data_IF_031078902646
#
_entry.id   IF_031078902646
#
_cell.length_a   1.000
_cell.length_b   1.000
_cell.length_c   1.000
_cell.angle_alpha   90.00
_cell.angle_beta   90.00
_cell.angle_gamma   90.00
#
_symmetry.space_group_name_H-M   'P 1'
#
loop_
_entity.id
_entity.type
_entity.pdbx_description
1 polymer ?
#
# COMPACT_ATOMS: atom_id res chain seq x y z
N UNK A 1 -8.91 -10.71 6.78
CA UNK A 1 -7.59 -10.82 6.94
C UNK A 1 -6.91 -11.26 6.55
N UNK A 2 -5.78 -10.89 6.08
CA UNK A 2 -4.80 -11.14 5.35
C UNK A 2 -4.12 -12.18 4.29
N UNK A 3 -3.57 -12.61 3.64
CA UNK A 3 -2.84 -13.39 2.84
C UNK A 3 -2.62 -13.19 1.33
N UNK A 4 -2.76 -11.87 -0.03
CA UNK A 4 -1.87 -12.39 -0.56
C UNK A 4 -0.28 -12.21 0.47
N UNK A 5 0.33 -12.95 0.16
CA UNK A 5 1.30 -13.14 0.48
C UNK A 5 2.15 -11.29 0.29
N UNK A 6 2.60 -11.20 1.19
CA UNK A 6 3.96 -10.26 0.75
C UNK A 6 4.62 -11.01 -0.24
N UNK A 7 4.47 -10.56 -1.54
CA UNK A 7 5.70 -11.13 -1.92
C UNK A 7 6.63 -10.48 -1.68
N UNK A 8 7.81 -11.39 -1.71
CA UNK A 8 9.00 -10.61 -1.19
C UNK A 8 8.75 -8.90 -1.85
N UNK A 9 9.16 -8.47 -1.01
CA UNK A 9 9.11 -6.83 -1.29
C UNK A 9 10.96 -6.71 -2.50
N UNK A 10 10.57 -7.23 -3.70
CA UNK A 10 11.42 -7.59 -4.46
C UNK A 10 11.89 -6.10 -5.11
N UNK A 11 13.32 -6.10 -4.73
CA UNK A 11 13.77 -5.06 -5.30
C UNK A 11 15.13 -5.52 -6.38
N UNK A 12 14.70 -4.85 -7.76
CA UNK A 12 16.73 -4.98 -7.74
C UNK A 12 17.41 -4.26 -7.98
N UNK A 13 18.83 -4.95 -7.35
CA UNK A 13 19.52 -4.09 -6.93
C UNK A 13 20.33 -3.84 -7.91
N UNK A 14 21.28 -2.28 -8.53
CA UNK A 14 21.72 -1.56 -9.22
C UNK A 14 22.71 -0.67 -8.94
N UNK A 15 23.74 -1.09 -8.82
CA UNK A 15 25.27 -0.46 -8.57
C UNK A 15 25.50 0.54 -9.98
N UNK A 16 25.88 1.75 -9.61
CA UNK A 16 25.94 3.28 -10.67
C UNK A 16 27.17 3.41 -10.10
N UNK A 17 28.07 3.64 -10.97
CA UNK A 17 29.49 4.69 -10.98
C UNK A 17 28.83 5.97 -12.17
N UNK A 18 29.55 7.07 -11.71
CA UNK A 18 29.02 8.57 -11.92
C UNK A 18 30.23 9.87 -11.12
N UNK A 19 30.35 10.76 -12.21
CA UNK A 19 30.79 11.77 -11.72
C UNK A 19 30.15 12.46 -10.74
N UNK A 20 30.63 13.08 -9.42
CA UNK A 20 30.00 14.06 -8.42
C UNK A 20 31.58 15.44 -8.20
N UNK A 21 31.01 16.54 -9.05
CA UNK A 21 32.04 17.75 -8.92
C UNK A 21 33.44 16.90 -9.39
N UNK A 22 33.44 16.36 -10.21
CA UNK A 22 34.61 15.95 -11.31
C UNK A 22 35.70 14.63 -10.37
N UNK A 23 34.77 14.24 -9.25
CA UNK A 23 35.54 13.13 -8.62
C UNK A 23 34.33 11.83 -8.85
N UNK A 24 35.02 10.11 -8.80
CA UNK A 24 34.26 9.16 -8.75
C UNK A 24 33.19 8.78 -8.20
N UNK A 25 31.94 8.48 -7.83
CA UNK A 25 31.20 8.03 -6.94
C UNK A 25 30.57 7.22 -7.43
N UNK A 26 29.91 6.21 -6.64
CA UNK A 26 29.48 5.05 -6.46
C UNK A 26 28.25 5.04 -5.79
N UNK A 27 27.14 4.38 -5.94
CA UNK A 27 25.77 4.28 -5.29
C UNK A 27 25.38 2.88 -5.79
N UNK A 28 24.48 2.35 -4.84
CA UNK A 28 23.25 1.11 -5.06
C UNK A 28 22.03 1.82 -4.84
N UNK A 29 21.07 1.37 -6.21
CA UNK A 29 19.92 1.59 -6.12
C UNK A 29 19.16 0.64 -6.36
N UNK A 30 17.42 0.69 -5.27
CA UNK A 30 16.42 -0.63 -5.23
C UNK A 30 15.51 -0.02 -6.40
N UNK A 31 15.37 -0.71 -7.42
CA UNK A 31 14.29 -0.17 -7.75
C UNK A 31 13.07 -1.44 -7.71
N UNK A 32 11.97 -1.11 -7.33
CA UNK A 32 11.09 -2.11 -6.69
C UNK A 32 10.71 -2.78 -8.14
N UNK A 33 10.11 -3.89 -7.87
CA UNK A 33 9.95 -5.46 -9.04
C UNK A 33 8.21 -4.99 -9.11
N UNK A 34 7.46 -4.95 -9.63
CA UNK A 34 6.58 -5.78 -10.19
C UNK A 34 6.35 -6.86 -11.21
N UNK A 35 5.30 -8.23 -10.81
CA UNK A 35 4.71 -9.28 -10.79
C UNK A 35 4.03 -9.47 -11.99
N UNK A 36 3.80 -8.06 -13.01
CA UNK A 36 3.10 -8.48 -14.16
C UNK A 36 3.91 -8.42 -15.22
N UNK A 37 3.79 -8.61 -16.54
CA UNK A 37 4.40 -8.68 -17.29
C UNK A 37 4.74 -7.02 -17.82
N UNK A 38 4.62 -6.13 -17.53
CA UNK A 38 5.22 -4.51 -17.59
C UNK A 38 5.40 -4.08 -16.54
N UNK A 39 6.34 -3.74 -16.22
CA UNK A 39 6.94 -3.06 -15.50
C UNK A 39 6.51 -1.37 -14.93
N UNK A 40 5.81 -1.29 -13.93
CA UNK A 40 5.38 0.62 -13.79
C UNK A 40 6.67 1.32 -13.35
N UNK A 41 6.65 2.73 -14.10
CA UNK A 41 7.15 3.71 -14.25
C UNK A 41 7.46 4.24 -13.00
N UNK A 42 8.71 3.88 -12.34
CA UNK A 42 9.73 4.94 -11.32
C UNK A 42 8.98 5.85 -11.01
N UNK A 43 8.37 6.18 -10.11
CA UNK A 43 7.10 7.88 -9.75
C UNK A 43 8.14 8.53 -8.79
N UNK A 44 8.98 8.23 -8.08
CA UNK A 44 9.92 9.17 -7.57
C UNK A 44 11.06 8.30 -6.84
N UNK A 45 12.03 8.75 -6.25
CA UNK A 45 12.68 8.53 -5.63
C UNK A 45 13.18 8.97 -4.25
N UNK A 46 13.78 8.01 -3.11
CA UNK A 46 14.03 8.41 -1.63
C UNK A 46 15.06 7.38 -1.33
N UNK A 47 15.72 8.18 0.03
CA UNK A 47 16.81 7.52 0.85
C UNK A 47 16.46 5.97 1.44
N UNK A 48 17.56 5.09 0.80
CA UNK A 48 16.93 3.54 1.35
C UNK A 48 17.01 3.88 3.13
N UNK A 49 15.57 3.07 3.09
CA UNK A 49 15.20 3.13 4.16
C UNK A 49 14.20 1.80 4.97
N UNK A 50 14.53 1.40 6.08
CA UNK A 50 13.82 0.13 6.27
C UNK A 50 12.40 0.09 7.13
N UNK A 51 11.84 -0.93 7.46
CA UNK A 51 10.50 -1.12 8.12
C UNK A 51 8.99 -0.40 6.99
N UNK A 52 8.01 -0.03 7.58
CA UNK A 52 7.14 0.95 6.79
C UNK A 52 7.13 1.30 5.27
N UNK A 53 8.60 2.08 5.52
CA UNK A 53 8.82 3.01 4.48
C UNK A 53 9.02 2.13 3.24
N UNK A 54 10.04 1.05 3.62
CA UNK A 54 10.38 0.17 2.58
C UNK A 54 9.14 -0.26 2.17
N UNK A 55 8.23 -0.64 2.57
CA UNK A 55 7.07 -1.31 1.87
C UNK A 55 6.00 -0.11 1.29
N UNK A 56 6.23 1.23 1.50
CA UNK A 56 5.40 2.49 1.06
C UNK A 56 6.38 2.42 -0.47
N UNK A 57 7.80 2.07 -0.04
CA UNK A 57 8.47 2.37 -1.25
C UNK A 57 8.43 1.73 -2.55
N UNK A 58 8.09 0.34 -2.59
CA UNK A 58 7.16 -0.46 -3.11
C UNK A 58 5.70 -0.61 -3.72
N UNK A 59 5.27 -0.33 -2.78
CA UNK A 59 3.65 0.17 -3.08
C UNK A 59 3.79 1.51 -4.17
N UNK A 60 4.24 1.95 -3.54
CA UNK A 60 4.10 3.60 -4.52
C UNK A 60 5.11 3.63 -6.04
N UNK A 61 5.84 2.75 -6.62
CA UNK A 61 6.74 2.75 -7.52
C UNK A 61 7.98 3.69 -6.99
N UNK A 62 8.57 4.09 -5.63
CA UNK A 62 9.74 4.70 -5.49
C UNK A 62 10.83 4.13 -5.34
N UNK A 63 11.92 4.05 -6.49
CA UNK A 63 13.20 3.69 -6.10
C UNK A 63 14.01 3.93 -4.71
N UNK A 64 14.36 3.30 -4.17
CA UNK A 64 15.46 3.67 -3.08
C UNK A 64 16.82 3.58 -3.57
N UNK A 65 17.77 4.93 -3.06
CA UNK A 65 18.84 5.10 -3.40
C UNK A 65 19.71 5.33 -1.99
N UNK A 66 20.97 4.14 -1.63
CA UNK A 66 21.43 3.82 -0.76
C UNK A 66 21.71 4.67 -0.09
N UNK A 67 22.69 5.94 -0.68
CA UNK A 67 23.56 7.27 -0.11
C UNK A 67 22.76 8.12 -0.59
N UNK A 68 22.86 9.54 -0.22
CA UNK A 68 22.29 11.08 -0.38
C UNK A 68 23.83 11.40 -1.10
N UNK A 69 23.91 12.15 -1.73
CA UNK A 69 24.85 13.21 -2.58
C UNK A 69 25.10 13.99 -1.57
N UNK A 70 26.43 14.09 -0.96
CA UNK A 70 27.34 14.86 0.16
C UNK A 70 26.29 15.07 1.57
N UNK A 71 25.44 13.70 1.85
CA UNK A 71 24.64 14.12 2.54
C UNK A 71 23.44 14.56 2.87
N UNK A 72 23.15 15.42 1.35
CA UNK A 72 22.72 16.43 1.26
C UNK A 72 21.05 16.00 0.09
N UNK A 73 21.01 15.10 -0.46
CA UNK A 73 20.43 14.98 -1.55
C UNK A 73 20.60 14.11 -2.93
N UNK A 74 19.62 14.18 -3.75
CA UNK A 74 20.13 13.49 -5.29
C UNK A 74 20.65 14.63 -6.61
N UNK A 75 22.08 14.05 -6.91
CA UNK A 75 22.41 14.70 -7.85
C UNK A 75 21.71 14.71 -9.25
N UNK A 76 21.57 15.37 -10.00
CA UNK A 76 21.43 15.07 -11.24
C UNK A 76 22.58 14.01 -12.08
N UNK A 77 24.10 14.26 -11.93
CA UNK A 77 24.59 12.70 -12.41
C UNK A 77 23.72 11.53 -11.77
N UNK A 78 23.86 11.18 -10.53
CA UNK A 78 23.45 9.72 -9.81
C UNK A 78 22.33 9.79 -10.66
N UNK A 79 21.28 10.44 -10.61
CA UNK A 79 19.90 10.32 -11.48
C UNK A 79 19.62 9.45 -12.91
N UNK A 80 21.15 10.46 -14.04
CA UNK A 80 21.33 10.18 -15.00
C UNK A 80 21.95 8.51 -14.70
N UNK A 81 22.50 8.32 -14.65
CA UNK A 81 23.27 6.96 -14.25
C UNK A 81 22.62 5.74 -13.12
N UNK A 82 21.88 6.08 -12.88
CA UNK A 82 20.42 5.11 -12.28
C UNK A 82 19.88 5.23 -13.08
N UNK A 83 19.28 6.19 -14.21
CA UNK A 83 18.14 5.60 -14.97
C UNK A 83 18.66 4.68 -16.37
N UNK A 84 20.44 4.80 -16.57
CA UNK A 84 20.88 4.34 -18.02
C UNK A 84 21.43 3.01 -16.61
N UNK A 85 21.82 2.69 -15.79
CA UNK A 85 22.06 1.38 -15.51
C UNK A 85 20.60 0.25 -15.45
N UNK A 86 19.94 0.67 -14.83
CA UNK A 86 18.62 0.06 -14.49
C UNK A 86 18.33 0.10 -15.90
N UNK A 87 18.37 0.80 -16.68
CA UNK A 87 16.88 1.02 -18.01
C UNK A 87 15.62 1.01 -17.88
N UNK A 88 15.38 1.96 -16.85
CA UNK A 88 14.60 3.06 -16.41
C UNK A 88 14.62 4.75 -17.01
N UNK A 89 14.37 5.24 -17.87
CA UNK A 89 15.06 6.18 -18.44
C UNK A 89 14.39 7.53 -17.29
N UNK A 90 12.79 7.10 -16.64
CA UNK A 90 12.09 7.80 -16.18
C UNK A 90 12.90 8.21 -14.59
N UNK A 91 14.00 7.26 -14.67
CA UNK A 91 14.35 7.52 -12.84
C UNK A 91 15.16 9.24 -13.06
N UNK A 92 15.41 9.27 -14.51
CA UNK A 92 16.58 10.72 -14.74
C UNK A 92 15.89 12.00 -14.15
N UNK A 93 14.46 11.74 -14.21
CA UNK A 93 13.33 12.48 -13.86
C UNK A 93 12.85 13.02 -12.83
N UNK A 94 12.71 12.02 -12.11
CA UNK A 94 12.22 11.41 -10.91
C UNK A 94 12.36 12.55 -9.91
N UNK A 95 11.05 12.96 -9.67
CA UNK A 95 11.14 13.65 -7.93
C UNK A 95 11.51 12.71 -6.64
N UNK A 96 11.98 13.61 -6.14
CA UNK A 96 12.55 12.69 -4.63
C UNK A 96 11.81 13.28 -3.32
N UNK A 97 11.90 12.27 -2.29
CA UNK A 97 11.77 12.65 -1.15
C UNK A 97 12.93 12.37 -0.46
N UNK A 98 12.89 13.49 0.53
CA UNK A 98 14.14 13.53 0.89
C UNK A 98 14.11 13.97 2.83
N UNK A 99 14.54 12.77 3.41
CA UNK A 99 14.59 12.81 4.92
C UNK A 99 16.23 13.01 5.37
N UNK A 100 16.07 13.20 6.34
CA UNK A 100 17.25 13.82 7.17
C UNK A 100 16.91 13.78 9.19
N UNK A 101 18.12 13.54 9.49
CA UNK A 101 17.82 13.46 10.75
C UNK A 101 18.63 14.96 11.50
N UNK A 102 18.65 15.74 12.40
CA UNK A 102 18.90 16.68 12.47
C UNK A 102 19.57 17.80 12.31
N UNK A 103 20.74 18.10 11.81
CA UNK A 103 21.18 18.95 10.90
C UNK A 103 21.22 18.36 9.50
N UNK A 104 21.18 16.87 9.51
CA UNK A 104 20.65 16.69 8.04
C UNK A 104 19.19 16.79 7.87
N UNK A 105 18.09 17.03 8.08
CA UNK A 105 16.90 17.84 8.55
C UNK A 105 16.69 19.14 7.72
N UNK A 106 17.84 19.89 8.33
CA UNK A 106 17.86 21.17 7.43
C UNK A 106 18.36 20.95 6.22
N UNK A 107 19.57 20.36 5.91
CA UNK A 107 20.07 19.51 4.84
C UNK A 107 19.08 19.17 3.67
N UNK A 108 18.19 18.49 3.97
CA UNK A 108 16.62 17.65 3.47
C UNK A 108 15.93 19.12 2.76
N UNK A 109 16.02 20.19 3.76
CA UNK A 109 15.27 21.25 3.88
C UNK A 109 15.24 22.11 2.54
N UNK A 110 16.99 22.19 3.13
CA UNK A 110 17.75 23.32 2.03
C UNK A 110 17.51 23.12 0.75
N UNK A 111 18.07 21.83 -0.08
CA UNK A 111 17.96 20.25 -1.20
C UNK A 111 16.62 20.81 -1.74
N UNK A 112 15.17 20.79 -0.81
CA UNK A 112 13.89 20.96 -0.94
C UNK A 112 13.69 22.01 -1.80
N UNK A 113 14.15 23.28 -1.18
CA UNK A 113 14.11 24.81 -1.50
C UNK A 113 15.03 24.91 -2.59
N UNK A 114 15.85 24.40 -2.85
CA UNK A 114 17.10 24.61 -4.21
C UNK A 114 16.45 23.70 -5.05
N UNK A 115 15.29 22.45 -5.25
CA UNK A 115 14.97 21.37 -6.24
C UNK A 115 13.52 21.72 -6.32
N UNK A 116 12.86 22.81 -6.04
CA UNK A 116 11.28 22.79 -5.72
C UNK A 116 10.60 22.08 -6.64
N UNK A 117 10.62 22.03 -7.95
CA UNK A 117 10.08 21.50 -8.72
C UNK A 117 10.33 19.93 -8.71
N UNK A 118 10.91 19.50 -7.81
CA UNK A 118 11.38 17.70 -7.50
C UNK A 118 11.19 17.42 -6.27
N UNK A 119 10.94 17.98 -5.73
CA UNK A 119 10.85 17.64 -4.16
C UNK A 119 9.58 17.45 -3.62
N UNK A 120 8.97 16.30 -3.97
CA UNK A 120 8.08 15.34 -3.31
C UNK A 120 7.33 15.46 -2.43
N UNK A 121 8.63 15.54 -1.44
CA UNK A 121 7.95 15.71 0.31
C UNK A 121 9.41 15.93 0.98
N UNK A 122 9.46 16.21 2.20
CA UNK A 122 10.54 16.16 3.30
C UNK A 122 10.11 15.94 4.49
N UNK A 123 11.17 14.75 4.82
CA UNK A 123 10.92 14.36 6.30
C UNK A 123 11.60 15.09 7.27
N UNK A 124 11.61 15.33 8.15
CA UNK A 124 12.52 16.20 9.13
C UNK A 124 12.54 15.31 10.22
N UNK A 125 13.55 14.51 10.72
CA UNK A 125 13.50 13.56 11.76
C UNK A 125 14.17 14.72 12.85
N UNK A 126 13.91 14.47 14.00
CA UNK A 126 14.71 15.16 15.15
C UNK A 126 15.27 16.69 14.84
N UNK A 127 14.89 17.39 13.85
CA UNK A 127 15.40 18.48 13.50
C UNK A 127 14.89 19.94 13.97
N UNK A 128 15.63 20.78 14.37
CA UNK A 128 15.06 21.95 14.64
C UNK A 128 15.48 22.84 13.94
N UNK A 129 14.43 23.59 13.03
CA UNK A 129 14.76 24.66 12.32
C UNK A 129 14.03 25.61 12.79
N UNK A 130 14.88 26.71 12.96
CA UNK A 130 14.98 27.92 13.35
C UNK A 130 14.51 29.09 12.13
N UNK A 131 14.81 29.16 11.11
CA UNK A 131 14.19 29.92 9.93
C UNK A 131 12.68 29.66 9.99
N UNK A 132 12.30 30.64 10.14
CA UNK A 132 10.83 30.76 10.18
C UNK A 132 10.22 31.38 9.06
N UNK A 133 11.33 31.36 7.99
CA UNK A 133 10.86 32.24 6.88
C UNK A 133 10.93 31.09 5.68
N UNK A 134 11.31 29.55 5.68
CA UNK A 134 11.64 28.63 5.25
C UNK A 134 10.26 27.96 4.43
N UNK A 135 9.32 28.00 4.88
CA UNK A 135 7.99 27.61 3.94
C UNK A 135 7.31 28.36 3.04
N UNK A 136 8.09 30.43 2.99
CA UNK A 136 7.92 30.82 2.14
C UNK A 136 8.72 30.28 0.90
N UNK A 137 9.68 29.81 1.04
CA UNK A 137 10.70 29.26 -0.01
C UNK A 137 10.43 28.19 -0.94
N UNK A 138 9.32 26.91 -0.14
CA UNK A 138 9.02 25.80 -1.00
C UNK A 138 7.66 25.49 -0.96
N UNK A 139 7.18 26.02 -1.76
CA UNK A 139 5.52 26.29 -2.11
C UNK A 139 5.01 25.15 -2.52
N UNK A 140 3.83 24.79 -1.92
CA UNK A 140 3.06 22.94 -2.77
C UNK A 140 4.21 22.02 -1.94
N UNK A 141 5.44 22.07 -1.34
CA UNK A 141 6.46 21.11 -0.79
C UNK A 141 5.59 20.58 0.22
N UNK A 142 5.20 19.61 0.26
CA UNK A 142 4.37 18.53 1.67
C UNK A 142 5.76 18.15 2.76
N UNK A 143 5.76 18.99 4.35
CA UNK A 143 6.67 18.25 5.14
C UNK A 143 5.94 17.74 6.04
N UNK A 144 7.25 16.85 6.84
CA UNK A 144 6.89 15.67 7.64
C UNK A 144 7.66 15.94 8.93
N UNK A 145 7.40 16.78 10.00
CA UNK A 145 8.51 17.05 11.05
C UNK A 145 7.98 15.66 12.42
N UNK A 146 9.16 14.33 12.65
CA UNK A 146 8.95 13.46 13.57
C UNK A 146 9.91 14.06 14.34
N UNK A 147 9.34 13.20 15.71
CA UNK A 147 10.64 13.51 16.94
C UNK A 147 10.15 12.52 17.80
N UNK A 148 10.97 11.69 18.58
CA UNK A 148 10.39 11.46 19.77
C UNK A 148 10.47 11.91 21.05
N UNK A 149 10.28 11.81 21.95
CA UNK A 149 10.09 12.69 23.27
C UNK A 149 11.28 12.79 23.93
N UNK A 150 12.00 11.40 24.11
CA UNK A 150 13.14 11.78 24.66
C UNK A 150 13.78 12.30 24.19
N UNK A 151 14.03 13.12 22.68
CA UNK A 151 14.85 13.90 21.97
C UNK A 151 14.59 15.40 22.01
N UNK A 152 12.87 15.54 22.70
CA UNK A 152 12.68 16.91 22.54
C UNK A 152 13.32 18.23 23.91
N UNK A 153 14.10 17.37 24.63
CA UNK A 153 14.70 18.14 25.99
C UNK A 153 15.62 18.06 25.99
N UNK A 154 16.91 17.42 24.67
CA UNK A 154 18.50 17.62 25.04
C UNK A 154 18.58 18.95 25.06
N UNK A 155 18.82 19.63 24.00
CA UNK A 155 19.16 21.31 23.84
C UNK A 155 18.39 21.84 22.84
N UNK A 156 17.34 21.95 22.67
CA UNK A 156 16.21 22.94 22.41
C UNK A 156 14.37 22.14 22.26
N UNK A 157 13.76 23.40 22.74
CA UNK A 157 12.50 23.12 22.83
C UNK A 157 11.79 22.52 21.52
N UNK A 158 12.03 21.07 20.77
CA UNK A 158 11.70 20.94 19.03
C UNK A 158 9.96 21.41 19.18
N UNK A 159 9.43 21.28 20.09
CA UNK A 159 7.95 21.21 20.31
C UNK A 159 7.79 22.36 19.82
N UNK A 160 8.11 23.73 20.59
CA UNK A 160 8.22 24.98 19.97
C UNK A 160 8.45 25.27 18.45
N UNK A 161 9.82 24.71 18.36
CA UNK A 161 9.90 25.11 16.91
C UNK A 161 9.12 24.26 15.66
N UNK A 162 8.68 23.10 16.00
CA UNK A 162 7.65 22.11 15.18
C UNK A 162 6.66 23.11 15.20
N UNK A 163 6.13 23.43 16.45
CA UNK A 163 4.47 24.22 16.01
C UNK A 163 4.83 25.45 15.63
N UNK A 164 5.67 26.45 15.99
CA UNK A 164 5.89 27.38 15.09
C UNK A 164 6.38 27.49 13.61
N UNK A 165 6.98 26.64 13.39
CA UNK A 165 7.22 26.27 11.97
C UNK A 165 6.05 25.84 10.95
N UNK A 166 5.12 24.89 11.90
CA UNK A 166 4.37 24.66 11.19
C UNK A 166 2.72 25.68 10.87
N UNK A 167 2.64 26.52 12.12
CA UNK A 167 1.73 27.81 12.04
C UNK A 167 2.61 28.44 11.11
N UNK A 168 3.68 29.10 11.06
CA UNK A 168 3.85 30.24 10.02
C UNK A 168 3.44 29.43 8.61
N UNK A 169 4.11 27.79 8.20
CA UNK A 169 3.41 27.21 6.48
C UNK A 169 2.14 27.28 6.25
N UNK A 170 1.09 26.80 7.70
CA UNK A 170 -0.36 27.18 7.21
C UNK A 170 -0.64 28.43 7.18
N UNK A 171 0.07 29.72 7.87
CA UNK A 171 -0.60 31.10 7.08
C UNK A 171 0.17 31.10 5.80
N UNK A 172 1.59 30.60 5.35
CA UNK A 172 1.43 31.26 4.14
C UNK A 172 0.98 29.49 2.76
N UNK A 173 0.04 28.82 3.43
CA UNK A 173 -1.39 28.18 2.77
C UNK A 173 0.00 26.91 2.21
N UNK A 174 1.08 26.63 3.19
CA UNK A 174 1.81 25.27 2.83
C UNK A 174 1.45 24.22 4.06
N UNK A 175 1.08 22.56 3.44
CA UNK A 175 1.10 21.27 3.73
C UNK A 175 2.29 21.31 5.26
N UNK A 176 2.04 20.72 6.01
CA UNK A 176 2.89 20.85 7.09
C UNK A 176 2.34 19.93 8.08
N UNK A 177 2.62 18.49 8.22
CA UNK A 177 2.41 17.93 9.55
C UNK A 177 3.41 17.62 10.48
N UNK A 178 3.34 17.68 11.73
CA UNK A 178 4.29 17.60 12.70
C UNK A 178 3.73 16.70 13.77
N UNK A 179 4.78 15.55 14.34
CA UNK A 179 3.92 14.44 15.13
C UNK A 179 5.79 14.27 16.26
N UNK A 180 5.13 13.79 17.53
CA UNK A 180 6.03 13.86 18.24
C UNK A 180 5.88 12.28 19.08
N UNK A 181 6.51 11.34 18.73
CA UNK A 181 6.38 9.99 19.44
C UNK A 181 6.66 10.20 20.80
N UNK A 182 6.03 9.39 21.59
CA UNK A 182 5.98 9.14 23.02
C UNK A 182 6.58 7.64 23.39
N UNK A 183 7.44 7.30 22.14
CA UNK A 183 8.27 6.13 22.79
C UNK A 183 9.24 6.30 24.02
N UNK A 184 9.28 5.96 25.06
CA UNK A 184 10.23 6.00 25.82
C UNK A 184 11.63 5.64 26.04
N UNK A 185 12.10 4.79 25.25
CA UNK A 185 12.90 3.99 24.11
C UNK A 185 13.28 4.49 23.12
N UNK A 186 13.52 6.18 22.74
CA UNK A 186 13.78 6.57 21.62
C UNK A 186 14.96 8.07 21.69
N UNK A 187 16.01 7.73 21.47
CA UNK A 187 16.91 9.07 21.12
C UNK A 187 16.99 9.64 19.73
N UNK A 188 17.90 10.65 19.90
CA UNK A 188 18.29 11.65 18.88
C UNK A 188 18.34 10.87 17.48
N UNK A 189 18.67 9.05 17.48
CA UNK A 189 18.87 8.19 16.25
C UNK A 189 17.74 7.63 15.68
N UNK A 190 16.45 7.71 16.37
CA UNK A 190 15.05 6.63 16.33
C UNK A 190 14.18 7.67 15.35
N UNK A 191 13.64 6.88 14.26
CA UNK A 191 13.12 7.49 13.26
C UNK A 191 11.54 7.97 13.78
N UNK A 192 10.76 7.48 15.01
CA UNK A 192 9.56 8.11 15.48
C UNK A 192 8.69 7.01 14.79
N UNK A 193 7.85 7.70 14.48
CA UNK A 193 6.55 6.59 14.25
C UNK A 193 6.47 6.79 12.54
N UNK A 194 7.55 5.71 11.55
CA UNK A 194 7.51 5.75 10.36
C UNK A 194 6.46 4.93 9.78
N UNK A 195 5.15 4.06 10.59
CA UNK A 195 4.30 4.12 9.85
C UNK A 195 3.14 4.73 9.44
N UNK A 196 2.77 5.72 10.44
CA UNK A 196 2.23 6.91 10.03
C UNK A 196 2.91 7.83 9.03
N UNK A 197 4.33 8.45 8.89
CA UNK A 197 4.69 8.62 7.78
C UNK A 197 5.32 7.75 6.57
N UNK A 198 4.76 6.49 6.33
CA UNK A 198 4.49 5.88 5.17
C UNK A 198 3.64 5.86 4.43
N UNK A 199 2.24 6.10 5.62
CA UNK A 199 0.48 6.19 5.30
C UNK A 199 0.50 7.62 4.51
N UNK A 200 1.11 8.87 5.54
CA UNK A 200 0.87 10.54 4.99
C UNK A 200 1.76 9.79 3.54
N UNK A 201 2.88 9.34 3.41
CA UNK A 201 3.72 9.45 2.25
C UNK A 201 2.84 8.83 0.91
N UNK A 202 1.90 7.89 1.19
CA UNK A 202 1.48 7.27 0.16
C UNK A 202 0.24 8.35 -0.74
N UNK A 203 -0.43 8.67 0.45
CA UNK A 203 -1.22 10.37 0.31
C UNK A 203 -0.56 11.58 -0.09
N UNK A 204 0.46 11.64 -0.33
CA UNK A 204 1.11 12.83 -0.61
C UNK A 204 1.55 12.50 -1.98
N UNK A 205 1.95 11.21 -2.53
CA UNK A 205 2.13 10.71 -3.86
C UNK A 205 1.34 11.01 -4.22
N UNK A 206 -0.48 10.49 -4.04
CA UNK A 206 -1.41 10.56 -4.91
C UNK A 206 -1.69 12.18 -5.36
N UNK A 207 -1.47 12.77 -4.02
CA UNK A 207 -1.42 14.50 -4.62
C UNK A 207 -0.47 15.13 -5.08
N UNK A 208 0.69 14.73 -5.06
CA UNK A 208 1.99 15.60 -5.74
C UNK A 208 2.51 14.52 -6.87
N UNK A 209 2.23 13.96 -7.33
CA UNK A 209 2.89 12.66 -8.68
C UNK A 209 1.83 12.48 -9.07
N UNK A 210 2.01 13.13 -10.65
CA UNK A 210 1.20 12.76 -11.23
C UNK A 210 1.00 11.36 -12.14
N UNK A 211 -0.41 10.71 -12.32
CA UNK A 211 -1.13 9.34 -12.38
C UNK A 211 0.16 8.57 -13.31
N UNK A 212 0.01 9.60 -14.56
CA UNK A 212 0.74 9.16 -15.48
C UNK A 212 2.32 9.69 -15.58
N UNK A 213 3.32 8.76 -15.50
CA UNK A 213 4.79 8.80 -15.57
C UNK A 213 5.13 9.11 -17.20
N UNK A 214 5.61 10.01 -17.76
CA UNK A 214 5.93 9.92 -19.18
C UNK A 214 7.26 9.22 -19.03
N UNK A 215 7.69 8.30 -19.83
CA UNK A 215 9.10 7.33 -20.51
C UNK A 215 9.81 8.59 -20.59
N UNK A 216 11.00 8.43 -19.76
CA UNK A 216 12.22 9.27 -20.57
C UNK A 216 11.68 10.72 -20.53
N UNK A 217 11.22 11.16 -20.11
CA UNK A 217 10.29 12.86 -20.12
C UNK A 217 10.50 13.26 -18.50
N UNK A 218 10.64 14.74 -18.59
CA UNK A 218 10.25 15.62 -17.14
C UNK A 218 8.81 15.09 -16.98
N UNK A 219 8.29 15.10 -15.90
CA UNK A 219 6.88 15.35 -15.55
C UNK A 219 7.10 16.30 -14.78
N UNK A 220 5.77 16.92 -14.41
CA UNK A 220 5.47 18.18 -13.26
C UNK A 220 5.02 17.43 -12.19
N UNK A 221 5.38 18.29 -10.74
CA UNK A 221 4.73 17.61 -9.65
C UNK A 221 3.36 19.01 -9.49
N UNK A 222 2.61 18.42 -8.78
CA UNK A 222 1.67 19.06 -8.79
C UNK A 222 1.40 20.19 -7.33
N UNK A 223 1.08 21.06 -7.26
CA UNK A 223 1.43 21.73 -6.06
C UNK A 223 0.09 21.17 -4.72
N UNK A 224 0.47 21.08 -4.13
CA UNK A 224 -0.57 20.30 -2.55
C UNK A 224 -1.13 21.86 -1.84
N UNK A 225 -2.27 21.75 -2.08
CA UNK A 225 -2.82 22.86 -1.53
C UNK A 225 -3.98 22.42 -0.64
N UNK A 226 -3.33 22.48 0.69
CA UNK A 226 -3.79 22.26 2.26
C UNK A 226 -5.37 22.43 2.01
N UNK A 227 -6.01 23.19 1.44
CA UNK A 227 -7.67 23.34 1.27
C UNK A 227 -8.69 22.98 0.78
N UNK A 228 -8.23 21.98 -0.47
CA UNK A 228 -8.62 21.27 -1.42
C UNK A 228 -8.98 19.95 -0.72
N UNK A 229 -8.45 19.23 0.19
CA UNK A 229 -8.07 18.02 0.15
C UNK A 229 -7.33 17.15 1.32
N UNK A 230 -7.12 18.23 1.80
CA UNK A 230 -6.52 17.66 3.56
C UNK A 230 -7.41 18.28 4.76
N UNK A 231 -7.59 17.15 5.90
CA UNK A 231 -7.37 18.07 7.47
C UNK A 231 -6.44 18.69 7.61
N UNK A 232 -7.05 19.75 8.48
CA UNK A 232 -6.05 20.50 9.52
C UNK A 232 -6.50 20.27 11.05
N UNK A 233 -5.28 20.08 11.40
CA UNK A 233 -4.75 19.72 13.44
C UNK A 233 -4.92 20.92 14.05
N UNK A 234 -5.92 21.23 14.76
CA UNK A 234 -5.18 22.58 16.03
C UNK A 234 -4.81 21.36 17.46
N UNK A 235 -3.91 22.00 18.19
CA UNK A 235 -3.34 21.48 19.25
C UNK A 235 -3.04 22.53 20.43
N UNK A 236 -3.02 22.39 21.07
CA UNK A 236 -2.69 23.15 22.51
C UNK A 236 -1.66 22.64 23.25
N UNK A 237 -0.91 23.33 23.25
CA UNK A 237 0.98 23.03 23.65
C UNK A 237 0.45 23.83 25.30
N UNK A 238 0.90 23.10 26.14
CA UNK A 238 0.85 23.23 27.40
C UNK A 238 2.52 23.86 28.05
N UNK A 239 1.90 25.44 28.54
CA UNK A 239 3.24 25.87 28.11
C UNK A 239 3.74 25.86 29.58
N UNK A 240 3.31 25.52 30.40
CA UNK A 240 4.00 24.87 31.75
C UNK A 240 4.29 23.01 31.91
N UNK A 241 5.25 23.04 31.28
CA UNK A 241 5.90 22.07 31.35
C UNK A 241 5.99 20.64 31.97
N UNK A 242 4.36 20.30 32.28
CA UNK A 242 3.92 19.29 32.62
C UNK A 242 3.69 18.03 31.12
N UNK A 243 3.94 16.86 31.65
CA UNK A 243 3.77 15.79 30.41
C UNK A 243 3.18 15.49 29.63
N UNK A 244 1.92 16.17 29.53
CA UNK A 244 0.50 16.22 28.48
C UNK A 244 0.62 17.11 27.36
N UNK A 245 1.24 15.77 26.00
CA UNK A 245 1.06 17.10 24.91
C UNK A 245 0.07 16.90 24.27
N UNK A 246 -0.64 17.34 23.01
CA UNK A 246 -1.66 17.72 22.53
C UNK A 246 -2.97 17.09 23.53
N UNK A 247 -2.89 18.29 24.76
CA UNK A 247 -4.43 17.60 25.77
C UNK A 247 -5.72 17.40 25.14
N UNK A 248 -5.69 18.28 23.97
CA UNK A 248 -6.66 18.42 23.39
C UNK A 248 -6.62 18.52 21.57
N UNK A 249 -6.93 17.17 20.84
CA UNK A 249 -6.55 17.38 19.33
C UNK A 249 -7.58 17.48 18.77
N UNK A 250 -7.94 18.74 17.68
CA UNK A 250 -9.39 18.64 17.00
C UNK A 250 -8.84 18.56 15.53
N UNK A 251 -9.55 17.86 15.03
CA UNK A 251 -8.89 17.67 13.30
C UNK A 251 -10.48 18.22 12.65
N UNK A 252 -10.44 18.94 11.93
CA UNK A 252 -11.33 19.47 11.00
C UNK A 252 -10.95 19.63 9.76
N UNK A 253 -12.73 19.12 9.25
CA UNK A 253 -12.46 19.35 7.81
C UNK A 253 -12.62 20.82 6.96
N UNK A 254 -11.62 21.75 7.57
CA UNK A 254 -11.77 23.25 7.54
C UNK A 254 -13.28 23.93 8.04
N UNK A 255 -12.64 25.23 9.09
CA UNK A 255 -13.06 25.98 8.93
C UNK A 255 -12.50 27.14 9.89
N UNK A 256 -11.45 27.54 9.13
CA UNK A 256 -10.18 28.24 10.07
C UNK A 256 -9.66 28.27 11.15
N UNK A 257 -8.09 28.83 11.28
CA UNK A 257 -7.48 28.80 12.76
C UNK A 257 -6.62 27.64 13.08
N UNK A 258 -6.52 26.81 12.25
CA UNK A 258 -5.41 25.87 12.41
C UNK A 258 -4.06 25.62 12.42
N UNK A 259 -3.27 25.07 12.90
CA UNK A 259 -1.49 25.09 13.14
C UNK A 259 -0.91 24.20 12.30
N UNK A 260 -1.46 22.76 11.38
CA UNK A 260 -1.20 21.08 11.24
C UNK A 260 -2.18 21.19 9.91
N UNK A 261 -1.74 20.48 9.00
CA UNK A 261 -2.12 20.04 7.80
C UNK A 261 -1.96 18.24 8.18
N UNK A 262 -3.01 17.60 7.87
CA UNK A 262 -2.93 16.31 7.60
C UNK A 262 -3.78 16.05 6.37
N UNK A 263 -2.78 14.61 5.78
CA UNK A 263 -3.67 14.55 3.84
C UNK A 263 -4.47 13.41 4.34
N UNK A 264 -5.52 13.57 4.07
CA UNK A 264 -6.61 12.45 3.95
C UNK A 264 -7.53 11.51 5.12
N UNK A 265 -8.29 11.05 5.36
CA UNK A 265 -8.64 10.37 6.30
C UNK A 265 -7.76 9.39 6.36
N UNK A 266 -6.94 8.76 5.51
CA UNK A 266 -6.29 7.82 6.39
C UNK A 266 -5.52 8.06 7.33
N UNK A 267 -4.67 8.92 6.72
CA UNK A 267 -3.51 9.72 7.55
C UNK A 267 -4.31 10.65 8.76
N UNK A 268 -5.59 10.67 8.53
CA UNK A 268 -6.01 11.37 9.80
C UNK A 268 -6.17 10.26 11.09
N UNK A 269 -7.29 9.25 10.83
CA UNK A 269 -7.48 8.06 11.37
C UNK A 269 -6.04 7.60 12.44
N UNK A 270 -5.64 7.44 11.55
CA UNK A 270 -4.06 7.22 12.49
C UNK A 270 -3.19 8.32 13.14
N UNK A 271 -3.28 9.39 12.87
CA UNK A 271 -2.89 10.33 13.47
C UNK A 271 -3.73 10.13 14.94
N UNK A 272 -5.36 10.09 14.98
CA UNK A 272 -6.06 9.92 15.86
C UNK A 272 -5.78 9.34 16.97
N UNK A 273 -5.51 7.83 16.23
CA UNK A 273 -5.25 6.87 16.90
C UNK A 273 -3.78 6.93 17.72
N UNK A 274 -2.99 7.21 16.66
CA UNK A 274 -1.67 7.61 17.48
C UNK A 274 -1.85 8.36 18.31
N UNK A 275 -2.08 9.74 18.45
CA UNK A 275 -2.65 10.98 19.57
C UNK A 275 -3.00 9.89 20.81
N UNK A 276 -4.57 9.22 20.81
CA UNK A 276 -5.09 8.26 21.48
C UNK A 276 -4.24 7.56 22.08
N UNK A 277 -3.96 6.66 21.80
CA UNK A 277 -2.58 5.72 21.94
C UNK A 277 -0.99 6.27 22.71
N UNK A 278 -1.35 7.66 22.79
CA UNK A 278 -0.32 8.35 23.49
C UNK A 278 -0.29 9.23 24.55
N UNK A 279 -1.67 9.04 25.16
CA UNK A 279 -1.93 9.99 26.07
C UNK A 279 -2.74 11.22 25.81
N UNK A 280 -3.08 11.29 24.52
CA UNK A 280 -3.86 12.63 24.61
C UNK A 280 -5.44 12.61 24.14
N UNK A 281 -5.84 13.33 24.11
CA UNK A 281 -7.32 13.24 23.31
C UNK A 281 -8.18 14.18 22.63
N UNK A 282 -9.22 13.73 22.15
CA UNK A 282 -9.51 14.15 20.79
C UNK A 282 -10.51 15.11 21.25
N UNK A 283 -10.92 16.10 20.79
CA UNK A 283 -11.77 17.07 21.19
C UNK A 283 -12.94 17.08 19.68
N UNK A 284 -12.09 17.13 18.76
CA UNK A 284 -13.60 16.41 17.60
C UNK A 284 -12.93 15.85 16.64
N UNK A 285 -13.43 14.48 16.28
CA UNK A 285 -13.30 13.96 14.88
C UNK A 285 -14.15 14.35 13.90
N UNK A 286 -13.39 14.70 12.81
CA UNK A 286 -14.19 14.97 11.21
C UNK A 286 -13.44 14.53 10.28
N UNK A 287 -12.54 13.52 10.23
CA UNK A 287 -11.38 12.98 10.02
C UNK A 287 -12.88 12.67 8.93
N UNK A 288 -13.62 11.64 8.76
CA UNK A 288 -14.79 10.80 7.96
C UNK A 288 -14.95 11.82 6.97
N UNK A 289 -14.81 13.35 7.04
CA UNK A 289 -15.07 14.39 6.21
C UNK A 289 -14.17 14.95 5.43
N UNK A 290 -12.89 14.47 5.54
CA UNK A 290 -11.11 15.35 5.09
C UNK A 290 -11.81 14.19 3.54
N UNK A 291 -11.19 14.96 2.31
CA UNK A 291 -11.47 13.81 1.27
C UNK A 291 -10.37 13.55 0.59
N UNK A 292 -10.16 12.35 0.71
CA UNK A 292 -8.97 11.13 0.10
C UNK A 292 -8.56 12.05 -0.83
N UNK A 293 -7.29 11.56 -0.90
CA UNK A 293 -6.66 12.28 -2.06
C UNK A 293 -7.39 11.39 -3.50
N UNK A 294 -7.62 12.65 -4.12
CA UNK A 294 -7.89 11.99 -5.67
C UNK A 294 -6.70 11.22 -6.17
N UNK A 295 -6.98 9.96 -5.84
CA UNK A 295 -5.83 9.03 -6.58
C UNK A 295 -4.93 9.39 -7.50
N UNK A 296 -5.98 10.28 -8.34
CA UNK A 296 -5.64 10.50 -10.32
C UNK A 296 -5.97 11.73 -10.33
N UNK A 297 -5.52 12.55 -9.89
CA UNK A 297 -6.13 14.73 -10.23
C UNK A 297 -6.11 14.23 -11.37
N UNK A 298 -4.78 14.26 -12.40
CA UNK A 298 -4.86 14.41 -13.63
C UNK A 298 -5.44 13.08 -14.66
N UNK A 299 -5.91 12.45 -14.08
CA UNK A 299 -6.20 11.34 -15.44
C UNK A 299 -8.12 11.49 -15.60
N UNK A 300 -7.94 10.90 -17.13
CA UNK A 300 -9.37 10.69 -17.76
C UNK A 300 -9.81 10.28 -17.14
N UNK A 301 -11.57 10.93 -17.24
CA UNK A 301 -12.99 10.40 -15.78
C UNK A 301 -12.78 8.63 -15.98
N UNK A 302 -12.86 8.10 -17.37
CA UNK A 302 -12.57 6.90 -17.64
C UNK A 302 -11.60 6.04 -16.67
N UNK A 303 -10.30 6.48 -16.54
CA UNK A 303 -9.15 5.74 -16.07
C UNK A 303 -9.06 5.98 -14.76
N UNK A 304 -9.53 7.02 -14.19
CA UNK A 304 -10.02 7.29 -12.58
C UNK A 304 -11.31 6.57 -12.01
N UNK A 305 -11.77 6.25 -12.84
CA UNK A 305 -13.37 5.15 -12.63
C UNK A 305 -12.32 4.17 -12.35
N UNK A 306 -11.79 3.47 -13.55
CA UNK A 306 -10.82 1.90 -13.83
C UNK A 306 -10.11 1.82 -12.64
N UNK A 307 -9.80 2.60 -12.05
CA UNK A 307 -8.54 3.11 -11.15
C UNK A 307 -9.14 2.64 -9.66
N UNK A 308 -10.10 3.48 -9.61
CA UNK A 308 -11.48 3.22 -8.39
C UNK A 308 -12.40 1.94 -8.22
N UNK A 309 -12.81 1.79 -9.27
CA UNK A 309 -13.13 0.12 -9.37
C UNK A 309 -12.38 -1.16 -9.09
N UNK A 310 -10.80 -0.98 -9.51
CA UNK A 310 -9.76 -2.09 -9.09
C UNK A 310 -9.60 -1.94 -7.61
N UNK A 311 -9.47 -1.14 -6.63
CA UNK A 311 -9.42 -0.74 -5.37
C UNK A 311 -10.30 -1.15 -4.99
N UNK A 312 -11.69 -0.82 -5.19
CA UNK A 312 -12.82 -2.00 -4.58
C UNK A 312 -13.21 -3.05 -5.58
N UNK A 313 -12.19 -3.77 -5.94
CA UNK A 313 -12.57 -5.07 -6.73
C UNK A 313 -13.59 -5.49 -7.05
N UNK A 314 -13.75 -3.96 -8.14
CA UNK A 314 -14.72 -4.58 -9.05
C UNK A 314 -14.30 -4.31 -10.42
N UNK A 315 -14.02 -5.84 -10.49
CA UNK A 315 -13.21 -5.92 -11.84
C UNK A 315 -13.57 -5.58 -13.36
N UNK A 316 -14.95 -6.71 -13.42
CA UNK A 316 -16.23 -6.23 -14.58
C UNK A 316 -16.24 -4.18 -14.55
N UNK A 317 -16.13 -4.06 -13.65
CA UNK A 317 -16.74 -2.13 -14.35
C UNK A 317 -15.47 -1.64 -14.25
N UNK A 318 -14.55 -2.08 -13.42
CA UNK A 318 -12.56 -1.82 -14.01
C UNK A 318 -12.27 -1.76 -15.75
N UNK A 319 -12.63 -3.27 -15.97
CA UNK A 319 -12.59 -3.87 -17.37
C UNK A 319 -13.74 -2.96 -18.54
N UNK A 320 -14.21 -2.69 -17.98
CA UNK A 320 -15.22 -1.52 -18.87
C UNK A 320 -15.05 -0.23 -18.62
N UNK A 321 -14.56 0.57 -18.00
CA UNK A 321 -14.23 1.78 -17.64
C UNK A 321 -12.31 2.07 -18.57
N UNK A 322 -11.96 0.61 -18.53
CA UNK A 322 -10.85 1.02 -19.46
C UNK A 322 -10.96 0.76 -21.15
N UNK A 323 -11.81 -0.09 -21.34
CA UNK A 323 -12.26 -0.46 -22.67
C UNK A 323 -12.54 0.80 -23.38
N UNK A 324 -13.33 1.97 -22.70
CA UNK A 324 -13.69 2.78 -23.13
C UNK A 324 -13.02 3.91 -23.05
N UNK A 325 -11.61 3.94 -22.35
CA UNK A 325 -10.33 4.98 -22.68
C UNK A 325 -10.17 4.88 -23.76
N UNK A 326 -10.25 6.18 -25.05
CA UNK A 326 -9.64 6.65 -26.58
C UNK A 326 -8.15 6.34 -26.43
N UNK A 327 -7.35 6.68 -25.36
CA UNK A 327 -5.79 6.94 -25.55
C UNK A 327 -5.36 5.42 -24.88
N UNK A 328 -5.41 4.25 -25.79
CA UNK A 328 -4.78 3.07 -25.57
C UNK A 328 -3.51 3.07 -25.35
N UNK A 329 -2.24 4.22 -26.03
CA UNK A 329 -1.23 4.18 -25.55
C UNK A 329 -0.79 4.98 -23.98
N UNK A 330 -2.07 4.94 -23.20
CA UNK A 330 -1.60 5.46 -21.95
C UNK A 330 -1.03 4.47 -21.22
N UNK A 331 0.13 4.66 -20.55
CA UNK A 331 0.92 3.47 -19.98
C UNK A 331 0.31 3.33 -18.39
N UNK A 332 -0.27 4.26 -17.74
CA UNK A 332 -1.39 3.78 -16.51
C UNK A 332 -2.48 2.78 -17.01
N UNK A 333 -3.09 3.20 -18.32
CA UNK A 333 -3.87 2.77 -18.89
C UNK A 333 -3.71 0.80 -18.72
N UNK A 334 -2.63 0.62 -20.00
CA UNK A 334 -1.96 -0.50 -19.96
C UNK A 334 -1.34 -1.20 -18.65
N UNK A 335 -1.47 -0.75 -17.38
CA UNK A 335 -0.93 -1.11 -16.63
C UNK A 335 -2.15 -1.54 -15.76
N UNK A 336 -3.41 -1.15 -15.59
CA UNK A 336 -4.32 -1.00 -14.92
C UNK A 336 -5.33 -1.95 -15.84
N UNK A 337 -5.12 -2.23 -17.03
CA UNK A 337 -5.19 -3.60 -17.80
C UNK A 337 -4.83 -4.91 -17.40
N UNK A 338 -3.46 -4.67 -17.62
CA UNK A 338 -2.75 -6.15 -17.02
C UNK A 338 -2.99 -6.38 -15.54
N UNK A 339 -3.08 -5.16 -14.51
CA UNK A 339 -3.56 -5.91 -13.32
C UNK A 339 -5.33 -6.50 -13.47
N UNK A 340 -5.96 -6.61 -13.77
CA UNK A 340 -7.37 -6.81 -14.52
C UNK A 340 -7.09 -8.44 -14.60
N UNK A 341 -6.22 -8.63 -15.77
CA UNK A 341 -6.22 -9.38 -16.96
C UNK A 341 -5.21 -10.74 -15.73
N UNK A 342 -4.21 -10.30 -14.99
CA UNK A 342 -3.49 -10.91 -13.99
C UNK A 342 -4.18 -11.35 -12.67
N UNK A 343 -5.29 -10.64 -12.30
CA UNK A 343 -5.89 -11.21 -11.58
C UNK A 343 -7.20 -11.95 -11.72
N UNK A 344 -7.66 -11.84 -12.71
CA UNK A 344 -8.52 -12.87 -14.16
C UNK A 344 -7.58 -14.30 -13.91
N UNK A 345 -6.47 -14.51 -14.12
CA UNK A 345 -5.47 -15.51 -14.67
C UNK A 345 -5.54 -16.18 -13.59
N UNK A 346 -4.85 -15.48 -12.58
CA UNK A 346 -4.45 -16.09 -11.43
C UNK A 346 -5.84 -17.12 -10.53
N UNK A 347 -7.12 -16.66 -11.09
CA UNK A 347 -8.19 -17.46 -11.00
C UNK A 347 -8.97 -18.29 -11.56
N UNK A 348 -8.59 -18.22 -12.82
CA UNK A 348 -8.20 -19.26 -13.89
C UNK A 348 -7.52 -20.51 -13.44
N UNK A 349 -6.27 -20.20 -13.10
CA UNK A 349 -5.03 -20.94 -12.43
C UNK A 349 -5.81 -21.72 -11.45
N UNK A 350 -6.25 -21.04 -10.33
CA UNK A 350 -6.94 -21.45 -9.27
C UNK A 350 -8.04 -23.08 -9.45
N UNK A 351 -9.23 -22.52 -10.61
CA UNK A 351 -10.49 -23.43 -11.12
C UNK A 351 -9.69 -24.83 -11.77
N UNK A 352 -8.33 -24.26 -12.61
CA UNK A 352 -7.96 -25.58 -13.52
C UNK A 352 -6.90 -26.39 -12.35
N UNK A 353 -6.34 -25.89 -11.29
CA UNK A 353 -5.93 -26.30 -10.03
C UNK A 353 -6.54 -27.45 -9.23
N UNK A 354 -7.92 -26.64 -9.38
CA UNK A 354 -9.09 -27.58 -8.22
C UNK A 354 -9.31 -28.41 -9.43
N UNK A 355 -9.86 -28.30 -10.86
CA UNK A 355 -10.12 -28.79 -11.81
C UNK A 355 -9.41 -30.69 -11.91
N UNK A 356 -7.64 -30.52 -11.80
CA UNK A 356 -6.71 -31.25 -11.66
C UNK A 356 -7.13 -32.09 -11.07
N UNK A 357 -7.17 -31.76 -9.64
CA UNK A 357 -7.58 -32.82 -8.22
C UNK A 357 -8.74 -32.73 -8.10
N UNK A 358 -9.77 -32.62 -9.31
CA UNK A 358 -11.36 -33.34 -8.98
C UNK A 358 -12.28 -32.63 -8.42
N UNK A 359 -11.93 -31.51 -7.59
CA UNK A 359 -12.72 -30.76 -7.06
C UNK A 359 -13.78 -29.91 -7.90
N UNK A 360 -15.18 -30.86 -8.52
CA UNK A 360 -15.86 -30.58 -9.49
C UNK A 360 -16.60 -29.16 -8.84
N UNK A 361 -16.80 -29.67 -7.38
CA UNK A 361 -18.13 -29.18 -6.30
C UNK A 361 -16.92 -27.26 -6.35
N UNK A 362 -16.09 -27.57 -5.78
CA UNK A 362 -14.93 -26.19 -5.22
C UNK A 362 -14.96 -25.49 -6.31
N UNK A 363 -14.67 -26.07 -8.03
CA UNK A 363 -15.20 -25.37 -9.24
C UNK A 363 -15.85 -24.80 -9.11
N UNK A 364 -17.20 -24.73 -8.99
CA UNK A 364 -18.41 -24.77 -9.77
C UNK A 364 -18.85 -23.36 -8.50
N UNK A 365 -18.14 -23.20 -6.81
CA UNK A 365 -18.89 -22.54 -6.06
C UNK A 365 -18.01 -21.67 -6.28
N UNK A 366 -16.61 -21.61 -6.42
CA UNK A 366 -15.67 -20.28 -6.91
C UNK A 366 -16.19 -19.94 -8.27
N UNK A 367 -16.52 -20.77 -9.84
CA UNK A 367 -17.15 -20.23 -10.53
C UNK A 367 -18.57 -19.27 -10.38
N UNK A 368 -19.62 -19.63 -9.69
CA UNK A 368 -20.22 -18.83 -9.36
C UNK A 368 -20.26 -17.80 -8.51
N UNK A 369 -19.50 -17.69 -7.51
CA UNK A 369 -19.05 -16.17 -6.80
C UNK A 369 -18.52 -15.11 -7.35
N UNK A 370 -17.57 -15.90 -8.70
CA UNK A 370 -16.97 -14.92 -9.55
C UNK A 370 -17.13 -14.45 -10.33
N UNK A 371 -18.24 -15.24 -10.80
CA UNK A 371 -18.83 -15.02 -12.40
C UNK A 371 -19.28 -13.59 -12.43
N UNK A 372 -20.10 -13.01 -11.68
CA UNK A 372 -20.61 -11.73 -11.34
C UNK A 372 -19.68 -11.08 -11.80
N UNK A 373 -18.31 -10.97 -10.64
CA UNK A 373 -17.32 -10.00 -11.05
C UNK A 373 -16.53 -9.62 -12.11
N UNK A 374 -16.35 -10.72 -12.82
CA UNK A 374 -15.32 -11.15 -14.26
C UNK A 374 -16.30 -10.92 -15.54
N UNK A 375 -17.52 -11.10 -15.39
CA UNK A 375 -18.36 -10.70 -16.47
C UNK A 375 -18.13 -9.63 -17.65
N UNK A 376 -17.14 -9.65 -18.93
CA UNK A 376 -17.29 -8.98 -19.75
C UNK A 376 -15.96 -8.80 -20.01
N UNK A 377 -14.78 -9.30 -19.18
CA UNK A 377 -13.65 -9.51 -19.46
C UNK A 377 -13.40 -11.19 -20.25
N UNK A 378 -12.50 -10.60 -21.66
CA UNK A 378 -12.39 -12.30 -22.33
C UNK A 378 -11.55 -12.94 -22.18
N UNK A 379 -10.66 -13.24 -21.33
CA UNK A 379 -9.91 -14.31 -21.06
C UNK A 379 -11.72 -14.64 -20.07
N UNK A 380 -11.86 -14.71 -19.06
CA UNK A 380 -12.75 -14.77 -17.84
C UNK A 380 -14.16 -15.64 -19.26
N UNK A 381 -14.76 -14.90 -20.04
CA UNK A 381 -16.05 -14.97 -20.50
C UNK A 381 -15.64 -16.07 -21.84
N UNK A 382 -14.11 -16.77 -22.17
CA UNK A 382 -14.04 -18.02 -23.19
C UNK A 382 -14.39 -19.00 -22.10
N UNK A 383 -13.41 -18.55 -21.13
CA UNK A 383 -13.25 -19.92 -19.89
C UNK A 383 -15.03 -20.05 -19.67
N UNK A 384 -16.02 -19.46 -19.89
CA UNK A 384 -17.10 -19.25 -19.07
C UNK A 384 -17.64 -20.61 -19.84
N UNK A 385 -17.91 -20.21 -21.38
CA UNK A 385 -18.41 -21.42 -22.60
C UNK A 385 -18.40 -22.53 -22.06
N UNK A 386 -16.70 -22.99 -22.07
CA UNK A 386 -16.15 -24.06 -22.09
C UNK A 386 -16.85 -24.36 -20.46
N UNK A 387 -17.10 -24.09 -19.73
CA UNK A 387 -17.25 -24.54 -17.67
C UNK A 387 -18.77 -24.75 -18.09
N UNK A 388 -19.43 -24.33 -18.67
CA UNK A 388 -21.34 -23.81 -18.91
C UNK A 388 -21.14 -25.68 -19.63
N UNK A 389 -20.74 -25.98 -20.56
CA UNK A 389 -20.57 -27.74 -20.79
C UNK A 389 -20.25 -28.72 -20.00
N UNK A 390 -18.90 -28.13 -19.19
CA UNK A 390 -18.55 -29.44 -18.28
C UNK A 390 -19.18 -29.70 -17.36
N UNK A 391 -20.25 -28.49 -16.70
CA UNK A 391 -21.35 -29.27 -15.90
C UNK A 391 -22.56 -29.53 -16.09
N UNK A 392 -22.81 -29.73 -17.26
CA UNK A 392 -23.31 -30.14 -18.23
C UNK A 392 -23.69 -31.43 -18.19
N UNK A 393 -22.55 -31.94 -17.95
CA UNK A 393 -22.16 -33.78 -18.56
C UNK A 393 -22.33 -34.08 -17.55
N UNK A 394 -22.92 -35.79 -18.00
CA UNK A 394 -23.72 -36.18 -17.01
C UNK A 394 -22.68 -36.93 -15.65
N UNK A 395 -21.63 -36.82 -15.96
CA UNK A 395 -20.20 -37.74 -15.04
C UNK A 395 -19.91 -36.29 -14.01
N UNK A 396 -20.29 -35.20 -14.66
CA UNK A 396 -20.41 -34.34 -13.51
C UNK A 396 -21.47 -33.73 -12.57
N UNK A 397 -22.41 -33.84 -13.16
CA UNK A 397 -23.72 -33.39 -12.44
C UNK A 397 -23.29 -34.57 -11.08
N UNK A 398 -23.14 -35.78 -11.37
CA UNK A 398 -22.83 -36.74 -10.03
C UNK A 398 -21.82 -36.52 -9.36
N UNK A 399 -20.78 -35.76 -9.73
CA UNK A 399 -19.77 -35.56 -9.02
C UNK A 399 -20.12 -33.93 -7.76
N UNK A 400 -21.24 -32.90 -8.66
CA UNK A 400 -21.43 -31.91 -8.19
C UNK A 400 -22.13 -32.08 -7.15
N UNK A 401 -22.82 -33.18 -6.76
CA UNK A 401 -24.31 -33.63 -5.89
C UNK A 401 -22.67 -34.11 -4.43
N UNK A 402 -21.87 -35.16 -4.96
CA UNK A 402 -21.16 -35.70 -3.76
C UNK A 402 -20.27 -34.44 -3.29
N UNK A 403 -19.08 -33.45 -4.12
CA UNK A 403 -18.87 -33.05 -3.65
C UNK A 403 -19.17 -31.58 -3.02
N UNK A 404 -20.67 -31.22 -2.59
CA UNK A 404 -21.58 -30.54 -2.07
C UNK A 404 -21.58 -31.19 -1.16
N UNK A 405 -22.24 -32.19 -1.00
CA UNK A 405 -22.06 -32.58 0.45
C UNK A 405 -20.93 -33.03 1.16
N UNK A 406 -20.42 -33.55 0.99
CA UNK A 406 -18.78 -33.24 1.59
C UNK A 406 -18.45 -31.49 2.15
N UNK A 407 -18.45 -30.91 1.17
CA UNK A 407 -18.29 -29.43 1.67
C UNK A 407 -18.85 -29.10 2.46
N UNK A 408 -20.91 -29.21 2.34
CA UNK A 408 -21.57 -29.13 3.25
C UNK A 408 -21.06 -29.79 4.84
N UNK A 409 -20.57 -31.21 5.08
CA UNK A 409 -20.23 -32.15 6.04
C UNK A 409 -18.87 -30.96 6.80
N UNK A 410 -17.74 -30.43 5.67
CA UNK A 410 -16.73 -29.92 6.26
C UNK A 410 -16.64 -28.65 6.56
N UNK A 411 -17.58 -27.51 6.24
CA UNK A 411 -18.41 -26.61 6.80
C UNK A 411 -19.23 -26.28 8.08
N UNK A 412 -20.28 -27.93 8.27
CA UNK A 412 -20.93 -27.76 9.66
C UNK A 412 -19.79 -27.89 10.60
N UNK A 413 -18.43 -28.84 10.40
CA UNK A 413 -17.84 -29.12 11.16
C UNK A 413 -16.78 -27.49 12.02
N UNK A 414 -16.65 -27.50 10.82
CA UNK A 414 -15.39 -26.04 10.94
C UNK A 414 -16.34 -24.92 11.86
N UNK A 415 -17.40 -24.80 12.20
CA UNK A 415 -18.48 -23.99 12.72
C UNK A 415 -18.01 -24.40 14.13
N UNK A 416 -18.51 -25.77 14.39
CA UNK A 416 -18.08 -26.35 16.15
C UNK A 416 -16.59 -25.96 16.33
N UNK A 417 -16.64 -25.45 17.75
CA UNK A 417 -15.32 -25.36 18.52
C UNK A 417 -14.47 -26.45 18.52
N UNK A 418 -15.10 -28.03 18.47
CA UNK A 418 -14.44 -29.24 18.09
C UNK A 418 -15.40 -29.82 17.45
N UNK A 419 -15.01 -30.64 16.87
CA UNK A 419 -15.20 -32.10 15.92
C UNK A 419 -16.05 -33.07 17.13
N UNK A 420 -17.69 -33.10 16.72
CA UNK A 420 -18.22 -34.00 16.98
C UNK A 420 -18.21 -35.41 16.81
N UNK A 421 -18.79 -36.47 17.87
CA UNK A 421 -18.44 -37.57 17.59
C UNK A 421 -19.48 -37.86 16.20
N UNK A 422 -20.68 -37.52 16.58
CA UNK A 422 -21.83 -38.01 15.21
C UNK A 422 -21.30 -36.78 13.90
N UNK A 423 -20.14 -35.63 14.01
CA UNK A 423 -19.80 -34.95 12.99
C UNK A 423 -18.84 -36.21 12.05
N UNK A 424 -18.35 -36.76 13.12
CA UNK A 424 -17.34 -37.71 12.55
C UNK A 424 -17.19 -39.37 12.24
N UNK A 425 -18.30 -39.82 12.44
CA UNK A 425 -19.57 -40.60 11.80
C UNK A 425 -19.85 -40.69 10.81
N UNK A 426 -20.73 -39.04 10.63
CA UNK A 426 -21.70 -38.26 9.46
C UNK A 426 -20.23 -38.31 7.93
N UNK A 427 -18.90 -38.03 8.22
CA UNK A 427 -17.85 -37.84 7.57
C UNK A 427 -17.08 -39.51 7.11
N UNK A 428 -16.95 -40.17 8.31
CA UNK A 428 -16.56 -41.28 8.23
C UNK A 428 -17.36 -42.53 6.98
N UNK A 429 -18.58 -42.20 7.24
CA UNK A 429 -19.70 -42.74 6.51
C UNK A 429 -19.27 -42.54 5.43
N UNK A 430 -19.76 -40.94 4.68
CA UNK A 430 -19.05 -40.83 3.53
C UNK A 430 -18.38 -40.98 2.80
N UNK A 431 -16.95 -41.01 3.46
CA UNK A 431 -15.84 -41.70 3.64
C UNK A 431 -16.01 -42.74 2.91
N UNK A 432 -16.30 -43.99 3.31
CA UNK A 432 -16.73 -45.52 3.13
C UNK A 432 -17.91 -45.55 2.06
N UNK A 433 -19.14 -44.81 1.96
CA UNK A 433 -19.81 -45.09 1.00
C UNK A 433 -19.53 -44.67 -0.41
N UNK A 434 -18.53 -43.80 -0.81
CA UNK A 434 -17.48 -43.41 -1.64
C UNK A 434 -15.91 -43.26 -1.85
N UNK A 435 -15.66 -44.74 -1.43
CA UNK A 435 -14.07 -44.69 -1.75
C UNK A 435 -13.72 -44.70 -2.84
N UNK A 436 -14.26 -45.07 -3.90
CA UNK A 436 -13.14 -44.83 -5.42
C UNK A 436 -13.65 -43.52 -5.76
N UNK A 437 -14.41 -42.66 -5.11
CA UNK A 437 -14.19 -41.28 -5.63
C UNK A 437 -13.53 -40.19 -5.14
N UNK A 438 -13.11 -38.98 -6.28
CA UNK A 438 -12.15 -38.25 -5.25
C UNK A 438 -12.74 -37.60 -3.74
N UNK A 439 -13.77 -37.24 -4.28
CA UNK A 439 -14.44 -36.95 -2.59
C UNK A 439 -14.71 -37.73 -1.54
N UNK A 440 -14.42 -39.15 -1.75
CA UNK A 440 -14.72 -39.87 -0.56
C UNK A 440 -13.15 -40.00 0.09
N UNK A 441 -12.36 -40.22 -1.26
CA UNK A 441 -10.65 -39.87 -1.15
C UNK A 441 -10.47 -39.17 0.06
N UNK A 442 -11.05 -37.51 -0.30
CA UNK A 442 -10.80 -36.76 0.39
C UNK A 442 -11.19 -36.51 1.66
N UNK A 443 -12.60 -36.96 1.92
CA UNK A 443 -13.54 -37.01 3.21
C UNK A 443 -12.89 -38.38 4.13
N UNK A 444 -12.27 -39.53 3.85
CA UNK A 444 -11.10 -40.19 4.34
C UNK A 444 -10.00 -39.63 5.24
N UNK A 445 -9.55 -38.52 4.27
CA UNK A 445 -8.00 -37.95 4.83
C UNK A 445 -8.62 -36.82 5.29
N UNK A 446 -9.54 -36.26 5.18
CA UNK A 446 -10.27 -35.22 6.24
C UNK A 446 -10.40 -36.03 8.18
N UNK A 447 -10.98 -36.99 8.19
CA UNK A 447 -11.31 -38.00 8.84
C UNK A 447 -10.41 -38.38 9.50
N UNK A 448 -9.00 -38.96 9.11
CA UNK A 448 -7.81 -39.54 9.30
C UNK A 448 -7.36 -37.83 10.51
N UNK A 449 -7.27 -36.59 9.43
CA UNK A 449 -6.84 -35.23 10.34
C UNK A 449 -7.93 -34.87 11.27
N UNK A 450 -8.80 -34.91 11.22
CA UNK A 450 -9.95 -34.50 12.13
C UNK A 450 -10.01 -35.54 13.29
N UNK A 451 -10.11 -36.45 12.98
CA UNK A 451 -9.94 -37.52 14.74
C UNK A 451 -8.52 -37.52 15.11
N UNK A 452 -7.31 -37.04 14.54
CA UNK A 452 -5.91 -36.75 15.13
C UNK A 452 -6.51 -35.67 16.27
N UNK A 453 -6.86 -34.56 15.46
CA UNK A 453 -6.90 -33.34 16.26
C UNK A 453 -8.80 -32.46 16.31
N UNK A 454 -9.72 -33.00 16.84
CA UNK A 454 -10.58 -32.71 16.86
C UNK A 454 -10.71 -30.93 16.18
N UNK A 455 -9.69 -29.99 16.97
CA UNK A 455 -10.01 -28.87 16.84
C UNK A 455 -9.65 -28.69 15.30
N UNK A 456 -9.21 -29.10 14.87
CA UNK A 456 -8.45 -28.69 13.14
C UNK A 456 -9.69 -28.11 12.41
N UNK A 457 -8.61 -27.17 11.87
CA UNK A 457 -9.76 -26.37 11.24
C UNK A 457 -8.86 -25.86 9.72
N UNK A 458 -9.92 -27.17 9.03
CA UNK A 458 -9.47 -26.68 7.13
C UNK A 458 -10.69 -26.17 6.55
N UNK A 459 -10.42 -25.70 5.12
CA UNK A 459 -11.16 -25.96 4.16
C UNK A 459 -11.46 -27.16 3.25
N UNK A 460 -12.59 -27.17 2.77
CA UNK A 460 -12.72 -28.67 2.26
C UNK A 460 -11.71 -28.61 1.12
N UNK A 461 -11.86 -27.69 0.33
CA UNK A 461 -10.08 -27.98 -0.64
C UNK A 461 -9.19 -28.60 -0.53
N UNK A 462 -8.57 -28.07 1.12
CA UNK A 462 -7.36 -28.39 1.40
C UNK A 462 -6.97 -29.81 1.46
N UNK A 463 -8.06 -31.02 1.18
CA UNK A 463 -8.27 -32.36 1.43
C UNK A 463 -7.86 -32.62 -0.07
N UNK A 464 -8.48 -32.17 -1.17
CA UNK A 464 -8.16 -32.69 -2.16
C UNK A 464 -6.56 -32.75 -2.51
N UNK A 465 -6.07 -31.21 -2.38
CA UNK A 465 -4.70 -30.80 -2.77
C UNK A 465 -3.52 -31.49 -2.18
N UNK A 466 -4.02 -32.10 -1.16
CA UNK A 466 -3.37 -32.97 -0.06
C UNK A 466 -2.97 -34.55 -0.36
N UNK A 467 -4.14 -34.71 -1.65
CA UNK A 467 -4.15 -36.29 -2.64
C UNK A 467 -3.08 -36.01 -3.07
N UNK A 468 -3.15 -35.10 -4.10
CA UNK A 468 -2.31 -34.83 -5.56
C UNK A 468 -0.70 -34.77 -4.87
N UNK A 469 -0.52 -34.59 -3.93
CA UNK A 469 1.11 -34.43 -3.30
C UNK A 469 1.79 -35.65 -2.52
N UNK A 470 0.86 -36.86 -2.92
CA UNK A 470 1.65 -37.96 -2.97
C UNK A 470 1.82 -38.35 -4.12
N UNK A 471 3.20 -38.12 -5.15
CA UNK A 471 3.80 -38.68 -5.53
C UNK A 471 5.26 -38.16 -5.78
#
# INVERSE_FOLDING_TARGET
MMLGNLSAQNFKQVNVSYKLNGKDASNTIYIPQYSGEIQPPVRGVMQNVSGPLKSFAHKSQVAMIARLDEGRGFSKALLAAAAKASNQPEIEFAGAIVQGISKGGRAAADWAAANQARAIAVILDHSAIWRMDFPKRVSGVPMYFNATHADLFQNIDRRKSHFGWCAAAFNAKQPCTAVIDITEKGGHGGRGTTTLTAIWLEEVMNFRVPANIPVGRAYKLIDVNPSSVGGYVSAKLSQKGKRTFHDKVKITAKMSGSTWWIPGPKSAAMYLEWVRSNGGSVEKDESDQIKNAPIFLDLPPELRRAAESIEAEKWSQAYAALKKNKNQEDHFAKTLVNKVNTQVEGHLALLDKQKSVGDVYGVYANFQKYSKSYKGIPAYDEVLKSYASFFKAEENKAQLKLGREFHSIINRMNKMKRASEAGLEVLEKFANDHTETVHGKAAKKAFEKISEDSSLKQSAESYYLSIAGQD
#
